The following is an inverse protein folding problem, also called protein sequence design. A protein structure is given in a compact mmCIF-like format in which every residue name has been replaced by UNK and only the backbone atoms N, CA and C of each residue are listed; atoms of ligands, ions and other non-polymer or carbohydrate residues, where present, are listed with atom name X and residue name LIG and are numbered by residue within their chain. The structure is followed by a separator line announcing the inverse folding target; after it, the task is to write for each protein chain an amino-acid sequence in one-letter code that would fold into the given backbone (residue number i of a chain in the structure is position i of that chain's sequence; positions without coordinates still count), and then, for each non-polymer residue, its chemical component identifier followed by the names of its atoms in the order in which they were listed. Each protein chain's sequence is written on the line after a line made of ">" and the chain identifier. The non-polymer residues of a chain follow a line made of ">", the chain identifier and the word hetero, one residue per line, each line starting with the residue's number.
data_IF_698932872814
#
_entry.id   IF_698932872814
#
_cell.length_a   1.000
_cell.length_b   1.000
_cell.length_c   1.000
_cell.angle_alpha   90.00
_cell.angle_beta   90.00
_cell.angle_gamma   90.00
#
_symmetry.space_group_name_H-M   'P 1'
#
loop_
_entity.id
_entity.type
_entity.pdbx_description
1 polymer ?
#
# COMPACT_ATOMS: atom_id res chain seq x y z
N UNK A 1 -7.23 25.99 14.07
CA UNK A 1 -8.22 25.73 12.29
C UNK A 1 -7.99 24.59 12.15
N UNK A 2 -9.41 23.59 12.63
CA UNK A 2 -9.39 22.13 12.45
C UNK A 2 -9.70 22.20 11.14
N UNK A 3 -8.75 21.98 10.04
CA UNK A 3 -8.98 21.39 8.95
C UNK A 3 -9.34 20.08 8.81
N UNK A 4 -10.82 19.98 8.24
CA UNK A 4 -11.63 18.72 8.08
C UNK A 4 -10.83 17.81 6.75
N UNK A 5 -10.68 17.08 7.15
CA UNK A 5 -10.26 15.39 6.51
C UNK A 5 -11.76 15.38 5.64
N UNK A 6 -11.67 15.65 4.52
CA UNK A 6 -13.01 15.15 3.45
C UNK A 6 -12.66 14.27 2.83
N UNK A 7 -13.58 13.28 3.37
CA UNK A 7 -14.08 12.06 3.18
C UNK A 7 -14.33 11.67 1.98
N UNK A 8 -13.62 11.54 1.08
CA UNK A 8 -13.81 11.22 -0.17
C UNK A 8 -14.04 9.81 -0.32
N UNK A 9 -15.58 9.02 -0.26
CA UNK A 9 -16.44 8.53 -0.37
C UNK A 9 -16.10 7.76 -2.15
N UNK A 10 -15.68 6.81 -2.40
CA UNK A 10 -15.62 6.44 -3.80
C UNK A 10 -16.62 4.58 -3.73
N UNK A 11 -17.43 4.96 -4.44
CA UNK A 11 -18.38 3.85 -3.86
C UNK A 11 -18.01 2.25 -4.08
N UNK A 12 -18.81 1.30 -3.19
CA UNK A 12 -18.79 0.27 -3.88
C UNK A 12 -19.60 -0.74 -4.67
N UNK A 13 -18.63 -1.62 -5.40
CA UNK A 13 -18.66 -2.32 -6.45
C UNK A 13 -18.76 -3.80 -6.07
N UNK A 14 -19.72 -4.06 -5.41
CA UNK A 14 -20.43 -5.67 -5.29
C UNK A 14 -20.40 -6.27 -6.54
N UNK A 15 -19.67 -7.18 -6.78
CA UNK A 15 -19.97 -7.98 -8.04
C UNK A 15 -19.23 -9.40 -6.97
N UNK A 16 -20.16 -10.32 -6.81
CA UNK A 16 -20.29 -12.04 -7.12
C UNK A 16 -19.16 -12.55 -6.15
N UNK A 17 -19.71 -13.66 -5.55
CA UNK A 17 -19.33 -15.10 -5.34
C UNK A 17 -18.44 -15.68 -4.99
N UNK A 18 -18.41 -15.83 -2.81
CA UNK A 18 -17.55 -16.49 -2.20
C UNK A 18 -16.93 -15.66 -1.05
N UNK A 19 -17.80 -15.70 0.25
CA UNK A 19 -18.28 -14.62 0.87
C UNK A 19 -16.11 -15.00 1.95
N UNK A 20 -15.47 -14.14 1.46
CA UNK A 20 -14.53 -14.03 2.74
C UNK A 20 -15.12 -13.08 3.41
N UNK A 21 -15.69 -13.38 5.23
CA UNK A 21 -16.26 -13.01 5.86
C UNK A 21 -14.89 -12.02 6.26
N UNK A 22 -15.22 -11.14 5.95
CA UNK A 22 -13.99 -9.52 6.32
C UNK A 22 -14.71 -8.99 8.16
N UNK A 23 -13.75 -8.88 8.87
CA UNK A 23 -14.10 -9.16 10.03
C UNK A 23 -13.59 -7.57 11.10
N UNK A 24 -12.77 -7.37 10.28
CA UNK A 24 -12.42 -5.91 10.84
C UNK A 24 -11.52 -4.78 9.54
N UNK A 25 -12.09 -3.80 9.80
CA UNK A 25 -11.49 -2.68 9.11
C UNK A 25 -10.51 -1.76 9.43
N UNK A 26 -9.12 -1.53 8.45
CA UNK A 26 -8.62 -0.20 9.03
C UNK A 26 -8.14 0.77 8.58
N UNK A 27 -7.45 1.82 8.28
CA UNK A 27 -6.72 2.77 7.53
C UNK A 27 -6.13 3.37 8.62
N UNK A 28 -4.52 3.41 7.65
CA UNK A 28 -3.32 4.28 8.23
C UNK A 28 -2.61 4.75 7.33
N UNK A 29 -1.60 5.76 8.03
CA UNK A 29 -0.63 6.34 7.17
C UNK A 29 0.53 6.50 7.84
N UNK A 30 1.39 7.16 6.92
CA UNK A 30 2.69 6.98 6.99
C UNK A 30 3.34 8.53 5.98
N UNK A 31 4.21 9.48 6.57
CA UNK A 31 4.68 10.09 5.45
C UNK A 31 6.01 10.40 5.65
N UNK A 32 6.75 10.36 4.52
CA UNK A 32 8.04 9.89 4.51
C UNK A 32 8.81 11.49 4.48
N UNK A 33 9.84 11.50 4.22
CA UNK A 33 10.84 12.89 4.52
C UNK A 33 10.34 13.98 3.65
N UNK A 34 10.02 13.31 2.25
CA UNK A 34 9.89 14.22 1.16
C UNK A 34 8.27 14.25 1.07
N UNK A 35 7.54 14.29 1.88
CA UNK A 35 6.39 15.22 2.73
C UNK A 35 5.02 14.24 1.75
N UNK A 36 5.74 13.04 1.35
CA UNK A 36 4.62 12.19 0.29
C UNK A 36 3.95 11.14 1.08
N UNK A 37 2.65 11.21 1.69
CA UNK A 37 2.05 10.58 3.11
C UNK A 37 1.47 8.74 1.42
N UNK A 38 1.80 7.86 2.30
CA UNK A 38 1.43 6.88 1.88
C UNK A 38 0.22 6.62 3.26
N UNK A 39 -0.95 5.59 1.98
CA UNK A 39 -2.31 5.27 3.01
C UNK A 39 -2.12 4.04 2.77
N UNK A 40 -2.93 3.48 3.70
CA UNK A 40 -2.92 1.79 3.71
C UNK A 40 -4.61 1.55 4.39
N UNK A 41 -5.08 0.96 3.64
CA UNK A 41 -6.29 0.03 3.86
C UNK A 41 -5.80 -1.10 4.07
N UNK A 42 -6.64 -1.71 5.25
CA UNK A 42 -6.48 -3.09 5.47
C UNK A 42 -8.04 -3.85 5.94
N UNK A 43 -8.18 -5.01 5.36
CA UNK A 43 -9.38 -5.89 5.76
C UNK A 43 -8.64 -7.22 6.23
N UNK A 44 -9.02 -7.21 7.69
CA UNK A 44 -9.06 -8.48 8.84
C UNK A 44 -9.62 -9.57 8.77
N UNK A 45 -9.33 -10.52 8.67
CA UNK A 45 -10.17 -11.80 9.08
C UNK A 45 -8.92 -12.90 9.52
N UNK A 46 -9.66 -13.20 10.93
CA UNK A 46 -9.04 -13.90 12.16
C UNK A 46 -7.68 -13.24 12.66
N UNK A 47 -7.79 -12.04 12.80
CA UNK A 47 -6.77 -11.32 13.06
C UNK A 47 -5.38 -11.00 12.12
N UNK A 48 -5.88 -11.59 10.80
CA UNK A 48 -4.55 -11.87 9.72
C UNK A 48 -5.10 -10.76 8.86
N UNK A 49 -4.42 -10.01 7.83
CA UNK A 49 -4.58 -9.52 6.87
C UNK A 49 -5.10 -10.05 5.72
N UNK A 50 -6.27 -9.63 5.14
CA UNK A 50 -6.97 -10.49 4.42
C UNK A 50 -6.94 -10.25 2.52
N UNK A 51 -6.97 -8.39 3.00
CA UNK A 51 -6.61 -7.84 1.80
C UNK A 51 -6.15 -6.65 2.27
N UNK A 52 -5.06 -5.79 2.00
CA UNK A 52 -4.24 -4.32 1.72
C UNK A 52 -4.28 -3.96 0.18
N UNK A 53 -4.99 -2.24 0.39
CA UNK A 53 -4.60 -1.63 -0.38
C UNK A 53 -3.69 0.05 -0.38
N UNK A 54 -2.82 0.08 -0.42
CA UNK A 54 -1.65 0.86 -0.51
C UNK A 54 -1.64 2.05 -1.62
N UNK A 55 -1.58 3.16 -1.39
CA UNK A 55 -1.38 4.49 -2.27
C UNK A 55 -0.75 5.42 -1.85
N UNK A 56 -0.05 6.20 -2.43
CA UNK A 56 0.89 7.16 -2.03
C UNK A 56 0.38 8.62 -2.88
N UNK A 57 0.43 9.36 -1.99
CA UNK A 57 0.93 10.70 -3.33
C UNK A 57 1.91 11.17 -3.91
N UNK A 58 2.06 11.96 -4.74
CA UNK A 58 3.57 12.14 -5.86
C UNK A 58 3.68 13.67 -5.42
N UNK A 59 4.84 13.92 -4.90
CA UNK A 59 4.78 15.67 -4.70
C UNK A 59 4.65 16.48 -5.26
N UNK A 60 4.02 17.89 -5.30
CA UNK A 60 4.19 18.28 -6.54
C UNK A 60 3.09 17.70 -7.50
N UNK A 61 2.34 16.97 -7.64
CA UNK A 61 1.13 16.45 -7.81
C UNK A 61 -0.04 16.84 -7.21
N UNK A 62 -1.38 16.95 -8.08
CA UNK A 62 -2.91 16.81 -7.70
C UNK A 62 -3.63 15.76 -7.30
N UNK A 63 -2.65 14.10 -7.51
CA UNK A 63 -3.04 12.81 -8.04
C UNK A 63 -2.01 12.31 -7.20
N UNK A 64 -2.56 11.14 -6.49
CA UNK A 64 -1.29 9.82 -6.01
C UNK A 64 -1.02 8.96 -7.03
N UNK A 65 0.00 8.64 -6.96
CA UNK A 65 1.30 7.27 -7.68
C UNK A 65 -0.12 6.50 -8.43
N UNK A 66 -1.21 5.78 -7.41
CA UNK A 66 -2.01 5.10 -8.48
C UNK A 66 -2.77 5.47 -9.43
N UNK A 67 -3.71 6.87 -8.85
CA UNK A 67 -4.18 7.81 -10.06
C UNK A 67 -3.14 8.20 -11.26
N UNK A 68 -2.17 8.42 -10.83
CA UNK A 68 -1.23 9.00 -12.12
C UNK A 68 -0.92 7.57 -13.02
N UNK A 69 -0.80 5.80 -12.20
CA UNK A 69 -0.38 5.35 -13.14
C UNK A 69 0.81 5.42 -13.90
N UNK A 70 0.54 5.12 -15.07
CA UNK A 70 2.12 5.21 -16.36
C UNK A 70 2.28 7.02 -16.33
N UNK A 71 1.57 7.67 -15.98
CA UNK A 71 1.59 9.09 -16.22
C UNK A 71 2.65 9.51 -14.90
N UNK A 72 3.00 8.67 -13.90
CA UNK A 72 4.15 8.67 -12.78
C UNK A 72 5.38 8.75 -13.58
N UNK A 73 5.42 7.76 -14.60
CA UNK A 73 7.16 7.87 -15.62
C UNK A 73 8.05 6.59 -14.50
N UNK A 74 7.87 5.85 -13.69
CA UNK A 74 8.61 4.79 -12.58
C UNK A 74 9.15 4.01 -13.59
N UNK A 75 8.85 3.61 -14.67
CA UNK A 75 9.07 2.03 -15.69
C UNK A 75 10.47 2.61 -16.35
N UNK A 76 11.05 3.67 -16.43
CA UNK A 76 12.09 4.07 -17.04
C UNK A 76 13.68 4.09 -16.03
N UNK A 77 13.34 4.42 -14.81
CA UNK A 77 13.81 4.29 -13.61
C UNK A 77 14.28 3.19 -12.68
N UNK A 78 13.39 1.98 -13.59
CA UNK A 78 12.56 0.70 -12.97
C UNK A 78 13.70 -0.44 -13.03
N UNK A 79 14.29 -1.17 -12.27
CA UNK A 79 15.52 -1.77 -13.01
C UNK A 79 14.51 -3.45 -12.88
N UNK A 80 13.39 -3.52 -12.73
CA UNK A 80 12.26 -4.61 -13.05
C UNK A 80 11.76 -3.64 -13.97
N UNK A 81 11.67 -3.17 -14.97
CA UNK A 81 10.67 -1.90 -16.13
C UNK A 81 9.26 -2.54 -15.59
N UNK A 82 8.97 -2.25 -14.69
CA UNK A 82 7.58 -1.64 -14.14
C UNK A 82 7.30 -0.62 -13.60
N UNK A 83 6.58 -0.14 -14.32
CA UNK A 83 5.82 1.53 -12.68
C UNK A 83 5.80 1.18 -11.50
N UNK A 84 5.10 2.17 -10.78
CA UNK A 84 5.27 2.27 -9.40
C UNK A 84 4.03 1.42 -9.05
N UNK A 85 2.68 1.85 -9.75
CA UNK A 85 1.58 1.17 -9.18
C UNK A 85 1.98 -0.75 -9.69
N UNK A 86 2.33 -0.79 -10.24
CA UNK A 86 2.46 -2.19 -10.62
C UNK A 86 3.36 -3.10 -10.02
N UNK A 87 3.81 -2.37 -8.92
CA UNK A 87 5.00 -2.82 -8.21
C UNK A 87 4.37 -3.27 -6.39
N UNK A 88 3.85 -1.92 -6.58
CA UNK A 88 2.48 -2.42 -5.00
C UNK A 88 1.67 -2.57 -5.05
N UNK A 89 1.07 -2.72 -6.39
CA UNK A 89 0.19 -3.91 -6.58
C UNK A 89 0.68 -5.29 -6.25
N UNK A 90 2.07 -5.96 -7.08
CA UNK A 90 2.97 -6.92 -6.43
C UNK A 90 3.32 -7.24 -4.72
N UNK A 91 3.22 -5.84 -4.46
CA UNK A 91 3.62 -6.31 -2.86
C UNK A 91 2.61 -6.16 -1.69
N UNK A 92 1.66 -5.58 -2.53
CA UNK A 92 0.06 -6.21 -1.51
C UNK A 92 -0.44 -7.30 -1.24
N UNK A 93 -0.18 -8.07 -2.90
CA UNK A 93 -0.68 -9.44 -3.26
C UNK A 93 0.38 -10.49 -2.49
N UNK A 94 1.82 -10.26 -1.90
CA UNK A 94 2.75 -10.84 -1.50
C UNK A 94 2.23 -10.57 0.17
N UNK A 95 1.59 -9.38 0.47
CA UNK A 95 1.09 -9.10 2.18
C UNK A 95 -0.05 -9.95 2.18
N UNK A 96 -0.93 -9.89 1.69
CA UNK A 96 -1.85 -10.98 1.61
C UNK A 96 -1.96 -12.34 1.59
N UNK A 97 -1.10 -12.89 0.96
CA UNK A 97 -0.57 -14.13 1.34
C UNK A 97 0.74 -14.56 2.66
N UNK A 98 1.73 -13.86 2.55
CA UNK A 98 2.54 -13.98 3.42
C UNK A 98 2.28 -12.79 4.88
N UNK A 99 1.79 -11.91 4.57
CA UNK A 99 1.58 -10.76 5.90
C UNK A 99 2.65 -9.55 5.81
N UNK A 100 3.02 -8.97 6.31
CA UNK A 100 4.63 -8.15 6.83
C UNK A 100 5.72 -8.84 7.97
N UNK A 101 5.62 -9.61 9.04
CA UNK A 101 6.44 -10.41 9.74
C UNK A 101 7.88 -10.49 9.23
N UNK A 102 7.97 -11.50 8.11
CA UNK A 102 8.43 -11.99 7.47
C UNK A 102 9.59 -10.98 6.25
N UNK A 103 9.24 -9.97 6.37
CA UNK A 103 10.00 -8.31 5.65
C UNK A 103 11.09 -8.30 5.88
N UNK A 104 12.37 -8.56 5.39
CA UNK A 104 13.13 -8.09 6.21
C UNK A 104 13.68 -6.50 5.28
N UNK A 105 14.26 -5.84 5.67
CA UNK A 105 14.57 -4.07 4.94
C UNK A 105 16.02 -4.37 5.05
N UNK A 106 16.68 -3.39 4.27
CA UNK A 106 18.10 -3.43 3.87
C UNK A 106 17.87 -1.58 4.61
N UNK A 107 19.19 -1.05 4.16
CA UNK A 107 19.28 0.96 4.93
C UNK A 107 18.34 1.36 4.26
N UNK A 108 18.20 1.60 2.78
CA UNK A 108 17.41 1.69 1.99
C UNK A 108 15.86 1.85 2.39
N UNK A 109 15.23 0.70 3.45
CA UNK A 109 13.87 0.73 3.27
C UNK A 109 13.19 -0.15 2.41
N UNK A 110 14.40 -1.00 1.45
CA UNK A 110 14.07 -1.88 0.27
C UNK A 110 13.73 -2.74 1.29
N UNK A 111 12.70 -3.87 0.45
CA UNK A 111 12.76 -5.38 0.55
C UNK A 111 14.22 -5.93 0.30
N UNK A 112 14.70 -7.35 1.27
CA UNK A 112 15.90 -7.97 1.30
C UNK A 112 15.67 -9.13 0.71
N UNK A 113 14.29 -9.56 0.90
CA UNK A 113 13.25 -10.92 0.61
C UNK A 113 12.95 -11.06 -1.40
N UNK A 114 13.79 -11.72 -1.53
CA UNK A 114 14.28 -12.03 -2.98
C UNK A 114 12.87 -12.62 -3.88
N UNK A 115 11.66 -13.39 -2.83
CA UNK A 115 10.09 -13.21 -3.30
C UNK A 115 9.42 -12.18 -3.70
N UNK A 116 9.95 -10.54 -2.90
CA UNK A 116 9.29 -9.40 -2.90
C UNK A 116 10.46 -8.75 -3.29
N UNK A 117 11.26 -9.08 -4.18
CA UNK A 117 12.34 -8.12 -4.85
C UNK A 117 12.06 -8.58 -6.43
N UNK A 118 11.79 -9.91 -6.79
CA UNK A 118 11.00 -10.01 -8.05
C UNK A 118 9.68 -9.45 -8.71
N UNK A 119 9.13 -8.88 -7.94
CA UNK A 119 8.31 -7.64 -8.07
C UNK A 119 7.61 -6.37 -7.39
N UNK A 120 8.69 -5.79 -6.78
CA UNK A 120 8.76 -4.87 -6.03
C UNK A 120 10.41 -4.37 -5.55
N UNK A 121 10.87 -3.10 -6.20
CA UNK A 121 12.08 -2.88 -5.58
C UNK A 121 11.82 -1.30 -5.26
N UNK A 122 10.96 -1.25 -5.23
CA UNK A 122 11.16 0.51 -4.52
C UNK A 122 11.07 0.28 -3.00
N UNK A 123 11.30 1.32 -2.11
CA UNK A 123 11.05 0.95 -0.90
C UNK A 123 9.75 0.94 -0.60
N UNK A 124 9.45 -0.54 1.01
CA UNK A 124 8.70 -0.64 1.28
C UNK A 124 8.53 -0.37 2.74
N UNK A 125 9.32 0.28 3.33
CA UNK A 125 9.56 0.85 4.81
C UNK A 125 8.04 1.47 5.27
N UNK A 126 7.66 2.80 4.43
CA UNK A 126 6.54 3.20 4.27
C UNK A 126 5.60 2.36 4.56
N UNK A 127 5.67 1.55 3.45
CA UNK A 127 3.80 0.73 3.06
C UNK A 127 3.89 -0.12 4.73
N UNK A 128 5.31 -0.49 5.02
CA UNK A 128 4.67 -1.62 6.29
C UNK A 128 4.75 -0.58 7.71
N UNK A 129 4.85 0.70 7.57
CA UNK A 129 4.44 1.62 8.50
C UNK A 129 3.20 1.69 8.75
N UNK A 130 2.55 2.43 7.68
CA UNK A 130 0.93 2.51 6.86
C UNK A 130 0.11 1.77 7.18
N UNK A 131 0.19 0.50 6.98
CA UNK A 131 -0.13 -1.27 7.28
C UNK A 131 -0.18 -1.51 8.91
N UNK A 132 1.02 -1.10 9.73
CA UNK A 132 0.89 -1.51 11.31
C UNK A 132 0.30 -0.17 11.67
N UNK A 133 0.14 0.45 11.08
CA UNK A 133 -1.35 1.88 11.85
C UNK A 133 -2.81 1.49 11.51
N UNK A 134 -2.71 0.99 9.90
CA UNK A 134 -4.20 0.43 10.00
C UNK A 134 -4.56 -0.55 10.56
N UNK A 135 -3.84 -1.74 11.10
CA UNK A 135 -3.72 -2.81 12.10
C UNK A 135 -4.40 -2.29 13.17
N UNK A 136 -3.96 -1.63 13.63
CA UNK A 136 -4.04 -0.62 15.15
C UNK A 136 -5.43 -0.18 14.98
N UNK A 137 -5.73 0.73 13.76
CA UNK A 137 -6.78 1.16 14.05
C UNK A 137 -8.04 -0.09 13.51
N UNK A 138 -8.12 -0.89 13.33
CA UNK A 138 -9.11 -1.43 12.69
C UNK A 138 -10.18 -2.08 13.73
N UNK A 139 -10.68 -2.25 13.38
CA UNK A 139 -12.57 -2.53 14.22
C UNK A 139 -13.77 -2.88 13.35
#
# INVERSE_FOLDING_TARGET
>A
MKKQVMMLGLSVLLCGCGGKSVEKEGTGTFTNDNGEKTTARVKLKNDKIAEVEIDETAKGKDKTKKELGEEYGMKQASPIKKEWNEQVAFFEKYVEKHGIDKIKLNQDGKAENNDVRSGCTISVDGFIKAIQDAEKNAK
#
